data_IF_717097162366
#
_entry.id   IF_717097162366
#
_cell.length_a   1.000
_cell.length_b   1.000
_cell.length_c   1.000
_cell.angle_alpha   90.00
_cell.angle_beta   90.00
_cell.angle_gamma   90.00
#
_symmetry.space_group_name_H-M   'P 1'
#
loop_
_entity.id
_entity.type
_entity.pdbx_description
1 polymer ?
#
# COMPACT_ATOMS: atom_id res chain seq x y z
N UNK A 1 -27.08 -19.35 77.87
CA UNK A 1 -26.53 -20.75 77.51
C UNK A 1 -26.00 -20.38 76.18
N UNK A 2 -24.86 -19.88 76.11
CA UNK A 2 -23.91 -21.31 75.02
C UNK A 2 -24.11 -21.67 74.05
N UNK A 3 -24.03 -21.23 72.61
CA UNK A 3 -22.16 -21.97 72.22
C UNK A 3 -22.06 -20.96 70.91
N UNK A 4 -20.72 -20.21 71.08
CA UNK A 4 -20.47 -19.55 69.97
C UNK A 4 -19.54 -21.06 69.25
N UNK A 5 -19.33 -21.10 67.64
CA UNK A 5 -18.09 -21.81 67.25
C UNK A 5 -17.62 -20.39 65.93
N UNK A 6 -16.58 -20.32 66.08
CA UNK A 6 -15.23 -19.85 65.41
C UNK A 6 -15.87 -19.43 64.22
N UNK A 7 -15.49 -18.04 63.42
CA UNK A 7 -14.85 -17.69 62.87
C UNK A 7 -13.79 -18.03 61.98
N UNK A 8 -13.76 -17.47 60.56
CA UNK A 8 -12.80 -16.90 59.62
C UNK A 8 -11.86 -17.76 58.48
N UNK A 9 -12.06 -17.57 57.51
CA UNK A 9 -11.06 -17.54 56.15
C UNK A 9 -11.51 -17.25 54.76
N UNK A 10 -11.96 -16.05 54.28
CA UNK A 10 -10.79 -15.26 53.04
C UNK A 10 -11.35 -15.83 52.08
N UNK A 11 -11.89 -15.18 51.37
CA UNK A 11 -11.18 -14.40 49.96
C UNK A 11 -10.75 -15.18 49.03
N UNK A 12 -11.10 -14.42 47.91
CA UNK A 12 -10.32 -14.98 46.44
C UNK A 12 -11.49 -15.92 45.73
N UNK A 13 -11.81 -15.23 44.85
CA UNK A 13 -12.40 -15.67 43.43
C UNK A 13 -12.88 -14.07 43.06
N UNK A 14 -12.62 -13.47 43.08
CA UNK A 14 -11.91 -12.89 41.44
C UNK A 14 -12.69 -13.22 40.55
N UNK A 15 -13.22 -12.07 39.85
CA UNK A 15 -13.69 -12.04 38.56
C UNK A 15 -13.86 -12.72 37.65
N UNK A 16 -15.21 -13.50 37.95
CA UNK A 16 -15.58 -14.21 36.49
C UNK A 16 -15.27 -13.66 34.95
N UNK A 17 -14.16 -13.93 34.77
CA UNK A 17 -13.82 -13.33 32.97
C UNK A 17 -14.95 -13.39 32.30
N UNK A 18 -15.77 -12.65 32.08
CA UNK A 18 -16.39 -12.50 30.80
C UNK A 18 -16.21 -13.15 29.25
N UNK A 19 -14.96 -13.52 29.31
CA UNK A 19 -14.17 -14.18 28.37
C UNK A 19 -14.77 -15.36 28.05
N UNK A 20 -15.24 -16.38 29.25
CA UNK A 20 -15.81 -17.61 29.55
C UNK A 20 -16.99 -17.72 28.73
N UNK A 21 -17.80 -16.83 29.48
CA UNK A 21 -19.09 -16.68 28.72
C UNK A 21 -19.72 -16.19 27.54
N UNK A 22 -18.44 -15.29 27.32
CA UNK A 22 -18.80 -15.05 25.54
C UNK A 22 -18.32 -16.06 24.93
N UNK A 23 -17.80 -17.21 25.38
CA UNK A 23 -16.74 -18.69 24.54
C UNK A 23 -18.01 -19.57 24.49
N UNK A 24 -18.96 -19.57 25.45
CA UNK A 24 -20.09 -20.67 25.54
C UNK A 24 -21.41 -19.94 24.77
N UNK A 25 -21.36 -18.51 24.21
CA UNK A 25 -22.38 -17.87 23.72
C UNK A 25 -22.21 -18.43 21.98
N UNK A 26 -20.81 -17.67 22.12
CA UNK A 26 -20.17 -17.68 20.13
C UNK A 26 -20.40 -18.71 19.73
N UNK A 27 -20.48 -19.97 20.60
CA UNK A 27 -20.10 -21.48 19.68
C UNK A 27 -21.43 -22.06 19.84
N UNK A 28 -22.87 -21.98 20.48
CA UNK A 28 -24.22 -22.33 20.60
C UNK A 28 -24.82 -21.44 19.63
N UNK A 29 -24.56 -20.14 19.42
CA UNK A 29 -25.76 -19.21 18.16
C UNK A 29 -25.30 -19.59 17.23
N UNK A 30 -23.97 -19.52 16.56
CA UNK A 30 -23.43 -20.16 15.33
C UNK A 30 -23.59 -21.18 15.05
N UNK A 31 -23.22 -22.17 15.50
CA UNK A 31 -23.81 -23.52 15.09
C UNK A 31 -25.08 -24.11 14.98
N UNK A 32 -25.92 -23.53 16.08
CA UNK A 32 -27.65 -23.88 16.03
C UNK A 32 -28.06 -23.09 14.30
N UNK A 33 -27.22 -21.76 14.06
CA UNK A 33 -27.85 -21.07 13.18
C UNK A 33 -28.02 -21.87 11.90
N UNK A 34 -25.87 -22.30 11.69
CA UNK A 34 -25.82 -23.20 10.77
C UNK A 34 -26.17 -24.39 10.55
N UNK A 35 -26.60 -25.13 11.78
CA UNK A 35 -27.99 -26.47 12.13
C UNK A 35 -28.81 -26.00 11.16
N UNK A 36 -29.16 -25.31 10.77
CA UNK A 36 -30.89 -25.05 9.97
C UNK A 36 -32.04 -24.90 10.87
N UNK A 37 -31.78 -24.93 12.66
CA UNK A 37 -33.24 -24.38 13.02
C UNK A 37 -33.38 -23.30 13.05
N UNK A 38 -32.51 -22.09 12.51
CA UNK A 38 -32.90 -20.95 12.09
C UNK A 38 -33.67 -20.49 11.00
N UNK A 39 -33.22 -21.54 10.02
CA UNK A 39 -34.33 -21.56 8.34
C UNK A 39 -35.01 -21.94 8.51
N UNK A 40 -35.13 -23.54 9.40
CA UNK A 40 -36.50 -24.26 9.40
C UNK A 40 -37.78 -23.13 10.66
N UNK A 41 -37.38 -22.19 10.73
CA UNK A 41 -37.99 -21.09 11.57
C UNK A 41 -39.31 -20.82 10.50
N UNK A 42 -40.80 -20.60 10.84
CA UNK A 42 -41.74 -20.19 9.55
C UNK A 42 -41.50 -19.25 9.33
N UNK A 43 -40.86 -17.96 9.86
CA UNK A 43 -40.84 -16.45 9.22
C UNK A 43 -39.87 -16.50 7.77
N UNK A 44 -38.74 -17.66 8.05
CA UNK A 44 -37.24 -17.73 6.90
C UNK A 44 -37.94 -18.49 5.32
N UNK A 45 -39.20 -19.25 6.05
CA UNK A 45 -39.68 -20.07 4.92
C UNK A 45 -39.85 -19.31 4.10
N UNK A 46 -41.00 -18.09 4.29
CA UNK A 46 -41.77 -17.35 3.75
C UNK A 46 -41.06 -16.28 2.40
N UNK A 47 -39.94 -16.25 3.05
CA UNK A 47 -38.88 -15.19 2.36
C UNK A 47 -37.61 -16.17 1.72
N UNK A 48 -37.69 -17.21 1.78
CA UNK A 48 -36.22 -18.01 1.38
C UNK A 48 -35.91 -17.15 -0.66
N UNK A 49 -36.52 -16.41 -1.03
CA UNK A 49 -35.86 -15.57 -2.19
C UNK A 49 -35.05 -14.68 -1.90
N UNK A 50 -35.32 -13.99 -0.51
CA UNK A 50 -34.74 -12.82 0.20
C UNK A 50 -33.11 -13.60 0.38
N UNK A 51 -33.22 -14.51 0.98
CA UNK A 51 -31.86 -15.26 1.48
C UNK A 51 -30.93 -15.73 0.80
N UNK A 52 -31.94 -16.36 -0.77
CA UNK A 52 -30.77 -16.71 -1.64
C UNK A 52 -30.05 -15.51 -2.55
N UNK A 53 -31.16 -14.38 -2.36
CA UNK A 53 -30.45 -13.25 -3.26
C UNK A 53 -29.40 -12.14 -2.06
N UNK A 54 -29.50 -12.34 -1.06
CA UNK A 54 -27.97 -12.02 -0.27
C UNK A 54 -26.94 -13.08 -0.41
N UNK A 55 -27.26 -14.36 -0.55
CA UNK A 55 -26.01 -15.14 -1.00
C UNK A 55 -25.58 -14.96 -2.06
N UNK A 56 -26.56 -14.72 -3.31
CA UNK A 56 -25.99 -14.47 -4.41
C UNK A 56 -25.30 -13.23 -4.47
N UNK A 57 -25.60 -12.48 -3.64
CA UNK A 57 -24.94 -10.68 -3.71
C UNK A 57 -23.51 -10.96 -3.10
N UNK A 58 -23.52 -11.99 -2.06
CA UNK A 58 -21.87 -12.61 -1.36
C UNK A 58 -21.19 -13.01 -2.58
N UNK A 59 -21.68 -14.32 -3.33
CA UNK A 59 -20.92 -14.94 -4.29
C UNK A 59 -20.46 -13.46 -5.30
N UNK A 60 -21.35 -12.74 -5.68
CA UNK A 60 -20.62 -11.36 -6.40
C UNK A 60 -19.85 -10.58 -6.07
N UNK A 61 -19.70 -10.38 -4.70
CA UNK A 61 -18.83 -9.34 -4.12
C UNK A 61 -17.59 -10.15 -3.82
N UNK A 62 -17.36 -11.22 -3.15
CA UNK A 62 -16.48 -12.08 -3.32
C UNK A 62 -15.60 -12.23 -5.08
N UNK A 63 -16.71 -12.48 -6.01
CA UNK A 63 -15.89 -12.29 -7.42
C UNK A 63 -15.18 -10.72 -7.71
N UNK A 64 -15.79 -9.86 -7.93
CA UNK A 64 -15.89 -8.29 -7.45
C UNK A 64 -14.62 -8.32 -7.07
N UNK A 65 -14.25 -8.70 -5.69
CA UNK A 65 -12.61 -8.12 -4.50
C UNK A 65 -11.69 -9.20 -5.20
N UNK A 66 -12.08 -10.19 -6.04
CA UNK A 66 -10.36 -11.05 -6.45
C UNK A 66 -10.23 -10.59 -7.85
N UNK A 67 -11.12 -9.37 -8.54
CA UNK A 67 -10.75 -8.48 -9.85
C UNK A 67 -10.00 -7.23 -9.01
N UNK A 68 -10.40 -6.60 -7.85
CA UNK A 68 -9.50 -5.86 -7.45
C UNK A 68 -8.35 -5.77 -6.64
N UNK A 69 -8.43 -6.96 -6.00
CA UNK A 69 -7.19 -7.26 -5.63
C UNK A 69 -6.00 -7.71 -6.85
N UNK A 70 -6.05 -8.58 -8.40
CA UNK A 70 -5.35 -8.03 -8.97
C UNK A 70 -5.19 -7.05 -9.83
N UNK A 71 -6.23 -6.15 -9.87
CA UNK A 71 -5.68 -4.71 -10.12
C UNK A 71 -5.05 -3.94 -9.99
N UNK A 72 -4.84 -3.95 -8.21
CA UNK A 72 -3.94 -3.61 -7.02
C UNK A 72 -2.78 -3.86 -7.05
N UNK A 73 -2.37 -5.14 -7.30
CA UNK A 73 -1.23 -5.77 -7.41
C UNK A 73 -0.70 -5.01 -8.20
N UNK A 74 -1.05 -5.41 -10.09
CA UNK A 74 -0.68 -4.62 -11.04
C UNK A 74 -0.28 -3.39 -11.21
N UNK A 75 -1.41 -2.48 -10.35
CA UNK A 75 -0.69 -1.00 -10.15
C UNK A 75 0.58 -1.09 -9.81
N UNK A 76 0.82 -1.59 -8.38
CA UNK A 76 2.12 -1.23 -8.02
C UNK A 76 3.25 -1.94 -8.67
N UNK A 77 2.89 -2.94 -9.37
CA UNK A 77 4.40 -3.15 -10.41
C UNK A 77 4.82 -2.34 -11.66
N UNK A 78 3.13 -1.57 -12.04
CA UNK A 78 3.70 -0.85 -13.08
C UNK A 78 4.06 0.51 -12.37
N UNK A 79 3.83 1.35 -11.26
CA UNK A 79 4.40 2.19 -10.18
C UNK A 79 5.63 2.21 -10.14
N UNK A 80 6.34 1.12 -9.85
CA UNK A 80 7.90 0.03 -9.87
C UNK A 80 8.32 0.34 -11.00
N UNK A 81 8.14 -0.34 -12.15
CA UNK A 81 8.79 0.07 -13.36
C UNK A 81 9.09 1.15 -14.10
N UNK A 82 7.67 2.65 -13.68
CA UNK A 82 7.70 4.03 -13.81
C UNK A 82 9.09 4.49 -12.57
N UNK A 83 8.86 4.17 -11.71
CA UNK A 83 10.52 4.87 -10.99
C UNK A 83 11.09 4.30 -11.58
N UNK A 84 11.78 3.16 -11.63
CA UNK A 84 12.89 2.31 -12.80
C UNK A 84 13.22 3.61 -13.72
N UNK A 85 12.25 3.38 -14.46
CA UNK A 85 12.62 3.95 -16.11
C UNK A 85 12.62 5.71 -15.72
N UNK A 86 12.04 6.47 -14.64
CA UNK A 86 12.59 7.95 -14.18
C UNK A 86 13.95 7.55 -13.89
N UNK A 87 14.33 7.10 -12.63
CA UNK A 87 15.93 6.70 -12.42
C UNK A 87 16.96 6.87 -13.61
N UNK A 88 16.45 5.72 -14.51
CA UNK A 88 17.87 5.72 -15.37
C UNK A 88 17.59 7.00 -16.40
N UNK A 89 16.32 7.59 -16.97
CA UNK A 89 16.33 8.79 -17.37
C UNK A 89 16.97 10.32 -16.42
N UNK A 90 16.98 10.07 -15.36
CA UNK A 90 17.62 11.58 -14.73
C UNK A 90 19.19 10.93 -14.23
N UNK A 91 19.24 9.80 -14.65
CA UNK A 91 21.22 9.07 -14.76
C UNK A 91 21.52 9.11 -15.76
N UNK A 92 21.00 8.97 -17.21
CA UNK A 92 21.19 8.78 -18.15
C UNK A 92 21.49 10.94 -18.27
N UNK A 93 20.63 11.43 -18.25
CA UNK A 93 20.59 12.64 -18.35
C UNK A 93 21.34 13.61 -17.67
N UNK A 94 21.80 13.13 -16.56
CA UNK A 94 23.04 13.69 -15.48
C UNK A 94 24.42 13.24 -16.24
N UNK A 95 24.38 11.90 -16.92
CA UNK A 95 26.08 11.42 -17.48
C UNK A 95 25.96 12.75 -18.82
N UNK A 96 25.00 12.47 -19.58
CA UNK A 96 24.95 13.13 -20.41
C UNK A 96 25.74 15.04 -20.44
N UNK A 97 25.01 15.81 -19.09
CA UNK A 97 25.06 16.94 -18.37
C UNK A 97 26.46 16.58 -17.89
N UNK A 98 27.20 16.22 -17.51
CA UNK A 98 28.52 15.51 -17.27
C UNK A 98 28.84 15.73 -18.12
N UNK A 99 29.19 15.21 -19.26
CA UNK A 99 30.05 15.15 -20.61
C UNK A 99 30.37 16.21 -21.33
N UNK A 100 28.84 16.80 -20.76
CA UNK A 100 28.34 18.72 -21.94
C UNK A 100 29.24 19.68 -20.60
N UNK A 101 30.04 19.25 -19.49
CA UNK A 101 30.32 20.16 -19.14
C UNK A 101 31.31 20.81 -19.12
N UNK A 102 32.03 22.50 -19.48
CA UNK A 102 32.28 22.96 -19.74
C UNK A 102 33.97 22.48 -18.79
N UNK A 103 33.81 22.58 -17.94
CA UNK A 103 35.08 21.52 -17.31
C UNK A 103 35.72 20.31 -17.90
N UNK A 104 34.73 19.57 -18.56
CA UNK A 104 34.94 18.15 -18.33
C UNK A 104 35.38 18.15 -19.89
N UNK A 105 34.81 18.87 -20.95
CA UNK A 105 35.25 19.15 -22.38
C UNK A 105 36.49 19.68 -22.24
N UNK A 106 37.41 20.56 -21.56
CA UNK A 106 38.15 21.32 -21.58
C UNK A 106 39.17 20.29 -21.20
N UNK A 107 38.84 19.29 -20.21
CA UNK A 107 39.78 18.11 -19.71
C UNK A 107 39.98 17.38 -21.46
N UNK A 108 39.05 16.81 -22.11
CA UNK A 108 38.86 16.26 -22.76
C UNK A 108 40.00 16.79 -24.43
N UNK A 109 39.96 18.08 -24.59
CA UNK A 109 40.39 19.16 -25.63
C UNK A 109 42.28 18.96 -25.34
N UNK A 110 42.48 19.13 -23.80
CA UNK A 110 43.71 19.11 -23.31
C UNK A 110 44.20 17.64 -23.62
N UNK A 111 43.57 16.53 -23.10
CA UNK A 111 43.86 14.99 -23.48
C UNK A 111 43.79 15.10 -24.87
N UNK A 112 43.23 15.38 -25.64
CA UNK A 112 43.22 15.69 -27.12
C UNK A 112 44.54 16.11 -27.88
N UNK A 113 45.18 16.80 -27.09
CA UNK A 113 46.00 17.77 -27.76
C UNK A 113 46.15 18.95 -28.57
N UNK A 114 44.99 19.23 -28.19
CA UNK A 114 43.89 20.64 -29.44
C UNK A 114 44.68 21.82 -28.49
N UNK A 115 45.07 22.15 -28.92
CA UNK A 115 45.44 24.04 -28.09
C UNK A 115 44.44 24.95 -28.44
N UNK A 116 43.50 24.24 -27.33
CA UNK A 116 41.99 25.18 -27.60
C UNK A 116 42.21 26.00 -26.37
N UNK A 117 42.18 27.44 -26.46
CA UNK A 117 41.96 27.57 -25.36
C UNK A 117 40.44 28.82 -25.12
N UNK A 118 39.79 29.06 -23.96
CA UNK A 118 38.23 29.54 -23.90
C UNK A 118 38.32 30.86 -23.67
N UNK A 119 37.71 31.67 -25.24
CA UNK A 119 37.70 32.91 -25.38
C UNK A 119 37.23 33.74 -23.69
N UNK A 120 38.38 34.17 -22.67
CA UNK A 120 37.92 34.89 -21.18
C UNK A 120 37.82 36.63 -21.79
N UNK A 121 37.48 36.42 -23.35
CA UNK A 121 36.91 38.17 -23.43
C UNK A 121 35.89 37.69 -24.50
N UNK A 122 34.90 38.54 -24.33
CA UNK A 122 33.89 38.73 -25.15
C UNK A 122 33.99 39.37 -26.82
N UNK A 123 33.72 38.19 -27.78
CA UNK A 123 34.17 38.89 -29.41
C UNK A 123 33.79 40.22 -29.41
N UNK A 124 34.70 41.29 -30.69
CA UNK A 124 34.33 42.34 -31.02
C UNK A 124 33.76 41.99 -32.64
N UNK A 125 32.70 42.83 -32.57
CA UNK A 125 31.90 43.07 -33.84
C UNK A 125 33.35 44.05 -34.46
N UNK A 126 34.10 43.38 -35.84
CA UNK A 126 34.46 44.01 -36.75
C UNK A 126 33.30 44.68 -37.41
N UNK A 127 33.55 46.17 -37.16
CA UNK A 127 32.89 47.21 -37.99
C UNK A 127 34.02 47.42 -39.31
N UNK A 128 33.71 47.05 -40.50
CA UNK A 128 34.25 47.43 -41.97
C UNK A 128 33.75 48.71 -42.30
N UNK A 129 34.64 49.83 -42.16
CA UNK A 129 34.92 50.79 -42.95
C UNK A 129 34.83 50.50 -44.20
N UNK A 130 33.66 51.00 -44.93
CA UNK A 130 33.51 50.61 -46.62
C UNK A 130 35.06 52.01 -47.01
N UNK A 131 35.82 52.02 -47.74
CA UNK A 131 36.72 52.50 -47.98
C UNK A 131 35.98 53.22 -49.65
N UNK A 132 35.21 54.39 -49.42
CA UNK A 132 35.11 55.45 -50.38
C UNK A 132 35.88 56.82 -50.56
#
# INVERSE_FOLDING_TARGET
MKLFKSKKKQKDREFLTGNEEFKELKGFSFKEFLHGRFLAGKSLGQHWSYLAFIVFLGVLYIGNRYQMEHLLDRQADLLKDLKELKYEAITTSSELMNMSKQSEVMERVHKAGIDLEVLKKPPRKLKVRSID
#
